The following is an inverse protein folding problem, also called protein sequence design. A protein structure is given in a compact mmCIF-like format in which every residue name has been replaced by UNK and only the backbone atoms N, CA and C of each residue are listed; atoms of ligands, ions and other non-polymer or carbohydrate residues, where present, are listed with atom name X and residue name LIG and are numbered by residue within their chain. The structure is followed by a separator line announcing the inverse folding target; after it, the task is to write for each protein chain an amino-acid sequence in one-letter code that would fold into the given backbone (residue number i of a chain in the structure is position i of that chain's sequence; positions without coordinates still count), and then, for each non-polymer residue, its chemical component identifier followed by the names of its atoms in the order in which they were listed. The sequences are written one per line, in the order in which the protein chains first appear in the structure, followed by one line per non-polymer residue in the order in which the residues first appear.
data_IF_494602944002
#
_entry.id   IF_494602944002
#
_cell.length_a   1.000
_cell.length_b   1.000
_cell.length_c   1.000
_cell.angle_alpha   90.00
_cell.angle_beta   90.00
_cell.angle_gamma   90.00
#
_symmetry.space_group_name_H-M   'P 1'
#
loop_
_entity.id
_entity.type
_entity.pdbx_description
1 polymer ?
#
# COMPACT_ATOMS: atom_id res chain seq x y z
N UNK A 1 -15.15 -4.18 -17.57
CA UNK A 1 -15.01 -3.07 -16.84
C UNK A 1 -16.32 -2.89 -15.94
N UNK A 2 -17.12 -2.13 -16.14
CA UNK A 2 -18.27 -1.69 -15.44
C UNK A 2 -18.51 -2.57 -14.13
N UNK A 3 -18.49 -4.28 -14.64
CA UNK A 3 -19.17 -4.85 -13.62
C UNK A 3 -17.72 -5.37 -12.36
N UNK A 4 -16.35 -4.65 -12.98
CA UNK A 4 -15.45 -5.07 -12.12
C UNK A 4 -15.40 -4.05 -11.11
N UNK A 5 -16.02 -2.36 -11.87
CA UNK A 5 -15.59 -1.48 -10.76
C UNK A 5 -17.22 -1.89 -10.05
N UNK A 6 -18.18 -2.13 -9.88
CA UNK A 6 -19.66 -2.43 -9.17
C UNK A 6 -18.91 -3.42 -7.83
N UNK A 7 -17.69 -4.37 -8.49
CA UNK A 7 -17.59 -5.49 -7.50
C UNK A 7 -16.53 -4.85 -6.37
N UNK A 8 -15.49 -3.64 -7.03
CA UNK A 8 -14.70 -3.37 -6.47
C UNK A 8 -15.57 -2.24 -4.97
N UNK A 9 -16.29 -1.55 -5.90
CA UNK A 9 -17.11 -0.80 -4.87
C UNK A 9 -17.94 -1.41 -3.53
N UNK A 10 -18.41 -2.36 -4.30
CA UNK A 10 -19.16 -3.50 -3.32
C UNK A 10 -18.23 -3.72 -1.79
N UNK A 11 -17.00 -4.54 -2.44
CA UNK A 11 -15.81 -5.09 -1.42
C UNK A 11 -15.51 -4.00 -0.59
N UNK A 12 -15.24 -2.57 -1.17
CA UNK A 12 -15.11 -1.48 -0.35
C UNK A 12 -15.84 -1.13 0.90
N UNK A 13 -17.32 -0.82 0.45
CA UNK A 13 -18.74 -0.55 1.00
C UNK A 13 -18.40 -1.70 2.55
N UNK A 14 -18.56 -3.37 1.97
CA UNK A 14 -18.95 -3.99 3.16
C UNK A 14 -17.65 -4.19 4.12
N UNK A 15 -16.37 -3.98 3.52
CA UNK A 15 -15.51 -3.89 4.40
C UNK A 15 -15.43 -2.86 5.60
N UNK A 16 -15.80 -1.84 5.11
CA UNK A 16 -15.99 -0.45 5.60
C UNK A 16 -17.23 -0.60 6.67
N UNK A 17 -18.36 -0.79 6.41
CA UNK A 17 -19.69 -0.91 6.66
C UNK A 17 -20.22 -2.27 7.62
N UNK A 18 -19.61 -3.51 7.55
CA UNK A 18 -20.23 -4.59 8.16
C UNK A 18 -18.80 -5.24 8.69
N UNK A 19 -17.71 -5.06 8.21
CA UNK A 19 -16.50 -5.27 8.95
C UNK A 19 -16.18 -6.88 8.38
N UNK A 20 -17.24 -7.28 7.11
CA UNK A 20 -17.75 -8.64 6.83
C UNK A 20 -16.26 -8.55 5.85
N UNK A 21 -15.25 -9.55 6.00
CA UNK A 21 -14.09 -9.72 5.53
C UNK A 21 -14.51 -10.58 3.97
N UNK A 22 -15.14 -11.96 4.74
CA UNK A 22 -15.28 -12.84 4.04
C UNK A 22 -15.77 -12.57 2.74
N UNK A 23 -17.03 -11.99 3.36
CA UNK A 23 -18.49 -11.05 2.50
C UNK A 23 -17.36 -10.42 0.81
N UNK A 24 -16.95 -9.16 1.66
CA UNK A 24 -15.88 -8.10 0.58
C UNK A 24 -14.63 -8.93 -0.51
N UNK A 25 -14.16 -10.04 0.39
CA UNK A 25 -13.39 -10.97 -0.46
C UNK A 25 -14.17 -11.80 -1.49
N UNK A 26 -15.44 -12.05 -1.20
CA UNK A 26 -16.13 -12.97 -2.07
C UNK A 26 -16.31 -11.86 -3.43
N UNK A 27 -16.60 -10.64 -3.48
CA UNK A 27 -16.63 -9.36 -4.47
C UNK A 27 -15.12 -9.37 -5.29
N UNK A 28 -14.35 -9.17 -4.18
CA UNK A 28 -12.82 -9.18 -4.67
C UNK A 28 -12.51 -9.89 -5.35
N UNK A 29 -12.74 -11.38 -5.69
CA UNK A 29 -12.41 -12.66 -6.28
C UNK A 29 -13.29 -12.32 -7.29
N UNK A 30 -13.90 -11.72 -7.39
CA UNK A 30 -14.56 -12.07 -8.82
C UNK A 30 -13.78 -11.17 -9.71
N UNK A 31 -13.31 -10.03 -9.35
CA UNK A 31 -12.31 -9.07 -10.24
C UNK A 31 -10.95 -9.86 -10.86
N UNK A 32 -10.12 -10.73 -9.57
CA UNK A 32 -9.06 -11.58 -9.58
C UNK A 32 -9.45 -12.48 -10.67
N UNK A 33 -10.30 -13.68 -10.03
CA UNK A 33 -10.75 -15.03 -10.93
C UNK A 33 -10.81 -14.56 -12.49
N UNK A 34 -11.40 -13.24 -12.81
CA UNK A 34 -11.71 -12.79 -13.94
C UNK A 34 -10.39 -12.50 -14.81
N UNK A 35 -9.42 -11.91 -14.10
CA UNK A 35 -8.36 -10.87 -14.73
C UNK A 35 -7.36 -11.92 -14.73
N UNK A 36 -6.91 -12.74 -13.88
CA UNK A 36 -6.06 -14.07 -13.45
C UNK A 36 -6.00 -14.87 -15.60
N UNK A 37 -6.98 -15.01 -16.03
CA UNK A 37 -7.56 -15.65 -17.57
C UNK A 37 -7.19 -15.02 -18.18
N UNK A 38 -7.02 -13.88 -18.34
CA UNK A 38 -6.09 -12.66 -19.33
C UNK A 38 -4.59 -12.56 -19.23
N UNK A 39 -3.73 -12.92 -20.80
CA UNK A 39 -2.52 -13.06 -20.60
C UNK A 39 -2.35 -11.73 -20.45
N UNK A 40 -2.55 -10.64 -20.86
CA UNK A 40 -2.61 -8.71 -21.05
C UNK A 40 -3.68 -8.43 -19.87
N UNK A 41 -2.67 -7.25 -19.14
CA UNK A 41 -3.65 -6.20 -18.73
C UNK A 41 -3.49 -5.22 -18.89
N UNK A 42 -4.69 -4.02 -19.01
CA UNK A 42 -4.79 -2.78 -19.55
C UNK A 42 -4.43 -1.91 -18.09
N UNK A 43 -3.53 -0.70 -18.38
CA UNK A 43 -3.01 -0.32 -16.83
C UNK A 43 -4.85 0.31 -15.99
N UNK A 44 -5.80 0.16 -16.57
CA UNK A 44 -6.83 0.64 -15.86
C UNK A 44 -7.03 -0.69 -15.34
N UNK A 45 -7.40 -2.30 -15.91
CA UNK A 45 -7.19 -3.55 -14.65
C UNK A 45 -6.24 -3.53 -13.61
N UNK A 46 -5.00 -2.83 -14.08
CA UNK A 46 -3.71 -2.82 -12.92
C UNK A 46 -4.37 -1.89 -11.47
N UNK A 47 -5.21 -0.85 -12.40
CA UNK A 47 -5.27 0.35 -11.25
C UNK A 47 -6.46 -0.81 -10.54
N UNK A 48 -7.60 -1.00 -10.96
CA UNK A 48 -8.42 -2.15 -10.36
C UNK A 48 -8.12 -2.95 -9.60
N UNK A 49 -6.90 -4.18 -10.02
CA UNK A 49 -6.30 -4.39 -9.06
C UNK A 49 -5.82 -4.15 -8.05
N UNK A 50 -4.95 -3.35 -7.78
CA UNK A 50 -4.14 -2.59 -6.41
C UNK A 50 -5.27 -1.62 -5.74
N UNK A 51 -6.16 -1.43 -6.23
CA UNK A 51 -7.64 -1.30 -5.26
C UNK A 51 -7.91 -2.39 -4.12
N UNK A 52 -8.13 -3.37 -4.71
CA UNK A 52 -8.83 -4.66 -3.73
C UNK A 52 -7.67 -5.31 -3.43
N UNK A 53 -6.24 -5.16 -2.57
CA UNK A 53 -5.18 -5.77 -2.79
C UNK A 53 -5.29 -5.94 -1.45
N UNK A 54 -5.55 -5.18 -0.22
CA UNK A 54 -6.36 -4.71 0.87
C UNK A 54 -7.52 -5.90 1.84
N UNK A 55 -8.01 -6.17 0.82
CA UNK A 55 -8.90 -7.15 0.84
C UNK A 55 -8.75 -8.78 0.45
N UNK A 56 -7.31 -9.33 0.50
CA UNK A 56 -6.68 -10.37 0.34
C UNK A 56 -6.00 -10.73 1.59
N UNK A 57 -5.85 -11.88 2.36
CA UNK A 57 -4.52 -12.46 2.86
C UNK A 57 -3.43 -11.81 1.90
N UNK A 58 -2.68 -11.65 2.66
CA UNK A 58 -1.20 -10.86 2.52
C UNK A 58 -0.30 -11.48 1.67
N UNK A 59 -0.47 -13.15 1.61
CA UNK A 59 0.22 -13.61 0.50
C UNK A 59 -0.36 -13.64 -0.66
N UNK A 60 -1.59 -14.35 -0.68
CA UNK A 60 -2.91 -13.81 -2.11
C UNK A 60 -2.36 -12.45 -2.95
N UNK A 61 -2.58 -11.17 -1.75
CA UNK A 61 -2.05 -9.89 -2.16
C UNK A 61 -0.77 -9.64 -2.83
N UNK A 62 -0.04 -10.13 -2.05
CA UNK A 62 1.67 -10.33 -2.36
C UNK A 62 1.52 -11.13 -4.20
N UNK A 63 1.00 -12.33 -3.87
CA UNK A 63 0.78 -12.75 -5.16
C UNK A 63 0.44 -12.16 -6.62
N UNK A 64 -0.81 -11.82 -6.29
CA UNK A 64 -1.60 -10.81 -7.36
C UNK A 64 -0.57 -9.27 -7.76
N UNK A 65 0.02 -8.81 -6.71
CA UNK A 65 0.70 -7.31 -6.98
C UNK A 65 2.00 -7.88 -7.47
N UNK A 66 2.78 -8.85 -7.40
CA UNK A 66 3.86 -9.17 -7.91
C UNK A 66 3.27 -9.43 -9.61
N UNK A 67 1.83 -10.42 -9.71
CA UNK A 67 1.51 -10.26 -10.89
C UNK A 67 1.09 -9.04 -11.82
N UNK A 68 0.96 -7.84 -11.55
CA UNK A 68 0.26 -6.61 -11.23
C UNK A 68 1.64 -6.08 -12.04
N UNK A 69 2.69 -6.59 -11.25
CA UNK A 69 3.89 -5.36 -11.31
C UNK A 69 4.50 -5.78 -12.62
N UNK A 70 4.28 -6.90 -12.90
CA UNK A 70 5.40 -7.85 -14.10
C UNK A 70 4.40 -7.43 -15.43
N UNK A 71 2.82 -7.45 -14.95
CA UNK A 71 2.03 -6.78 -16.17
C UNK A 71 2.31 -5.54 -17.15
N UNK A 72 2.80 -4.30 -15.77
CA UNK A 72 3.53 -2.93 -16.21
C UNK A 72 4.67 -2.90 -17.07
N UNK A 73 5.57 -3.62 -17.37
CA UNK A 73 6.74 -4.12 -18.00
C UNK A 73 6.58 -3.48 -19.55
N UNK A 74 5.70 -3.95 -20.19
CA UNK A 74 5.49 -3.59 -21.24
C UNK A 74 5.18 -1.59 -20.87
N UNK A 75 4.48 -1.55 -20.39
CA UNK A 75 4.69 0.40 -20.49
C UNK A 75 5.75 0.66 -19.70
N UNK A 76 6.63 0.14 -19.49
CA UNK A 76 8.09 1.00 -18.72
C UNK A 76 8.15 2.30 -19.44
N UNK A 77 7.32 3.02 -20.72
CA UNK A 77 8.01 4.16 -21.27
C UNK A 77 7.03 4.89 -21.54
N UNK A 78 5.88 4.54 -20.25
CA UNK A 78 4.64 5.81 -19.94
C UNK A 78 5.00 5.99 -18.20
N UNK A 79 4.91 7.14 -17.76
CA UNK A 79 5.20 7.91 -16.48
C UNK A 79 4.32 7.14 -15.65
N UNK A 80 2.78 7.01 -16.09
CA UNK A 80 1.68 6.50 -15.45
C UNK A 80 1.60 4.82 -15.09
N UNK A 81 2.56 4.00 -15.53
CA UNK A 81 3.13 2.47 -15.30
C UNK A 81 4.08 2.37 -14.04
N UNK A 82 5.08 3.79 -13.59
CA UNK A 82 6.14 4.05 -13.17
C UNK A 82 5.25 4.44 -11.69
N UNK A 83 4.39 4.85 -11.94
CA UNK A 83 3.40 5.76 -10.66
C UNK A 83 2.48 4.59 -9.85
N UNK A 84 1.71 3.68 -11.16
CA UNK A 84 1.19 2.24 -10.62
C UNK A 84 1.84 1.54 -9.92
N UNK A 85 3.31 0.75 -10.09
CA UNK A 85 3.95 0.70 -9.47
C UNK A 85 4.32 0.69 -8.38
N UNK A 86 5.11 2.16 -8.25
CA UNK A 86 5.23 2.91 -6.60
C UNK A 86 3.72 2.60 -6.30
N UNK A 87 2.73 2.91 -6.53
CA UNK A 87 1.54 2.41 -5.46
C UNK A 87 1.76 1.09 -5.31
N UNK A 88 1.56 -0.20 -6.39
CA UNK A 88 1.45 -1.23 -5.30
C UNK A 88 2.54 -1.41 -4.50
N UNK A 89 3.67 -1.40 -4.92
CA UNK A 89 4.61 -1.55 -4.05
C UNK A 89 4.90 -0.89 -2.36
N UNK A 90 3.99 0.21 -2.42
CA UNK A 90 4.25 0.64 -1.12
C UNK A 90 2.70 0.22 -0.38
N UNK A 91 1.96 -0.43 -0.84
CA UNK A 91 0.78 -0.74 -0.54
C UNK A 91 1.07 -2.84 0.03
N UNK A 92 1.85 -2.96 -1.50
CA UNK A 92 2.37 -4.09 -0.38
C UNK A 92 3.16 -4.51 0.90
N UNK A 93 3.84 -2.92 0.86
CA UNK A 93 4.74 -3.37 2.02
C UNK A 93 4.19 -2.99 3.65
N UNK A 94 3.14 -2.59 3.21
CA UNK A 94 2.20 -2.24 4.67
C UNK A 94 1.43 -3.06 5.13
N UNK A 95 1.14 -4.14 3.86
CA UNK A 95 0.66 -5.24 4.39
C UNK A 95 1.98 -6.50 5.02
N UNK A 96 3.34 -6.05 4.30
CA UNK A 96 4.15 -7.22 5.18
C UNK A 96 4.32 -6.48 6.78
N UNK A 97 4.51 -5.93 6.48
CA UNK A 97 4.80 -4.59 7.76
C UNK A 97 3.75 -4.93 8.77
N UNK A 98 2.39 -5.34 8.74
CA UNK A 98 1.39 -6.01 9.37
C UNK A 98 1.79 -7.71 10.06
N UNK A 99 2.38 -8.12 8.77
CA UNK A 99 2.53 -9.45 8.99
C UNK A 99 4.21 -9.61 9.84
N UNK A 100 4.55 -8.57 9.83
CA UNK A 100 6.08 -8.26 10.46
C UNK A 100 7.15 -9.03 9.83
N UNK A 101 6.59 -9.27 8.16
CA UNK A 101 7.75 -9.12 7.34
C UNK A 101 8.43 -8.59 6.69
N UNK A 102 9.29 -7.59 7.93
CA UNK A 102 10.24 -6.37 7.65
C UNK A 102 11.40 -6.63 6.65
N UNK A 103 12.02 -8.13 6.33
CA UNK A 103 12.74 -7.75 4.97
C UNK A 103 12.04 -8.04 3.80
N UNK A 104 11.60 -8.63 3.42
CA UNK A 104 10.49 -8.43 2.66
C UNK A 104 9.92 -6.54 2.42
N UNK A 105 9.18 -6.88 3.32
CA UNK A 105 8.42 -5.20 2.92
C UNK A 105 9.65 -3.76 2.91
N UNK A 106 10.82 -3.95 3.56
CA UNK A 106 11.94 -3.32 2.96
C UNK A 106 12.81 -3.20 2.22
N UNK A 107 12.56 -4.42 0.96
CA UNK A 107 12.69 -4.64 0.00
C UNK A 107 11.88 -3.89 -1.57
N UNK A 108 10.96 -3.97 -0.86
CA UNK A 108 9.54 -3.26 -1.85
C UNK A 108 9.54 -1.37 -2.01
N UNK A 109 10.27 -1.34 -0.15
CA UNK A 109 10.46 0.20 -0.02
C UNK A 109 11.70 0.85 -0.68
N UNK A 110 12.75 -0.03 -0.74
CA UNK A 110 14.01 0.17 -1.03
C UNK A 110 13.84 0.27 -2.94
N UNK A 111 13.35 -0.28 -3.41
CA UNK A 111 12.86 -0.24 -4.85
C UNK A 111 12.37 0.74 -5.22
N UNK A 112 11.27 1.65 -4.48
CA UNK A 112 10.25 2.36 -4.66
C UNK A 112 10.77 3.89 -4.26
N UNK A 113 11.39 4.18 -3.47
CA UNK A 113 12.30 5.51 -2.94
C UNK A 113 12.83 6.23 -4.17
N UNK A 114 13.68 5.58 -4.98
CA UNK A 114 14.20 6.02 -6.34
C UNK A 114 13.43 6.67 -7.22
N UNK A 115 12.35 5.44 -7.46
CA UNK A 115 11.32 5.98 -8.71
C UNK A 115 10.85 6.98 -7.97
N UNK A 116 10.09 7.65 -6.46
CA UNK A 116 9.48 8.64 -5.98
C UNK A 116 9.96 9.99 -6.61
N UNK A 117 11.37 9.64 -6.40
CA UNK A 117 12.23 10.83 -6.00
C UNK A 117 12.03 11.16 -7.78
N UNK A 118 12.68 10.41 -8.94
CA UNK A 118 12.30 10.52 -10.00
C UNK A 118 11.23 10.94 -10.30
N UNK A 119 10.06 10.65 -10.10
CA UNK A 119 8.58 11.42 -10.29
C UNK A 119 7.97 11.87 -9.50
N UNK A 120 8.58 12.81 -8.42
CA UNK A 120 8.32 13.87 -7.99
C UNK A 120 6.99 13.09 -6.83
N UNK A 121 7.15 11.83 -6.42
CA UNK A 121 5.51 11.63 -5.87
C UNK A 121 5.93 11.48 -4.08
N UNK A 122 6.06 12.90 -3.11
CA UNK A 122 6.55 13.29 -2.45
C UNK A 122 6.01 12.73 -1.69
N UNK A 123 4.58 12.33 -1.25
CA UNK A 123 3.41 11.70 -1.00
C UNK A 123 3.80 9.93 -0.41
N UNK A 124 3.87 9.68 -1.60
CA UNK A 124 4.74 8.67 -1.74
C UNK A 124 6.12 8.62 -1.28
N UNK A 125 7.08 9.04 -1.61
CA UNK A 125 8.30 9.12 -0.51
C UNK A 125 8.66 9.58 0.90
N UNK A 126 7.17 10.06 1.32
CA UNK A 126 7.56 10.53 2.66
C UNK A 126 7.05 9.23 3.33
N UNK A 127 5.47 8.54 2.63
CA UNK A 127 5.24 7.23 3.50
C UNK A 127 5.90 5.99 2.78
N UNK A 128 6.95 6.02 2.28
CA UNK A 128 8.07 4.92 1.91
C UNK A 128 9.03 5.08 2.94
N UNK A 129 9.46 6.33 3.33
CA UNK A 129 10.90 6.58 4.53
C UNK A 129 10.23 6.48 5.79
N UNK A 130 8.66 6.86 6.23
CA UNK A 130 8.16 6.27 7.69
C UNK A 130 8.42 5.05 7.70
N UNK A 131 7.59 4.14 6.83
CA UNK A 131 7.72 2.47 6.95
C UNK A 131 8.47 2.18 6.62
N UNK A 132 10.13 2.49 5.88
CA UNK A 132 10.98 1.95 6.17
C UNK A 132 12.20 2.30 7.77
N UNK A 133 11.59 3.39 8.04
CA UNK A 133 12.04 3.75 9.50
C UNK A 133 11.62 3.02 10.39
N UNK A 134 9.92 2.71 10.43
CA UNK A 134 9.16 1.71 11.04
C UNK A 134 10.04 0.25 11.43
N UNK A 135 10.29 -0.12 10.14
CA UNK A 135 10.99 -1.50 9.43
C UNK A 135 12.35 -1.65 10.63
N UNK A 136 13.15 -0.24 10.38
CA UNK A 136 14.60 -0.64 10.99
C UNK A 136 14.51 -0.41 12.71
N UNK A 137 13.70 0.34 13.11
CA UNK A 137 13.37 0.59 14.19
C UNK A 137 12.47 -0.96 14.99
N UNK A 138 12.06 -1.41 14.23
CA UNK A 138 11.46 -2.87 14.72
C UNK A 138 12.49 -4.16 14.45
N UNK A 139 13.42 -3.55 13.84
CA UNK A 139 14.99 -4.66 13.84
C UNK A 139 15.68 -4.02 14.21
N UNK A 140 16.05 -3.51 15.63
CA UNK A 140 16.81 -3.03 16.20
C UNK A 140 17.58 -1.35 15.46
N UNK A 141 17.28 -1.19 14.83
CA UNK A 141 18.11 0.28 13.78
C UNK A 141 17.42 0.90 14.59
N UNK A 142 17.51 1.89 15.47
CA UNK A 142 16.91 2.72 16.22
C UNK A 142 17.20 4.25 15.62
N UNK A 143 18.50 4.00 15.34
CA UNK A 143 18.65 5.93 15.21
C UNK A 143 18.85 6.09 13.56
N UNK A 144 18.81 4.99 12.80
CA UNK A 144 18.50 5.11 11.59
C UNK A 144 17.40 5.07 10.97
N UNK A 145 16.36 4.28 11.59
CA UNK A 145 14.95 4.12 12.22
C UNK A 145 14.23 5.78 12.32
N UNK A 146 14.93 6.69 12.90
CA UNK A 146 14.36 7.88 13.32
C UNK A 146 14.67 8.94 12.45
N UNK A 147 16.15 8.52 11.55
CA UNK A 147 16.18 9.93 10.52
C UNK A 147 15.22 9.57 9.44
N UNK A 148 14.86 8.29 8.88
CA UNK A 148 14.01 8.37 8.05
C UNK A 148 12.61 8.54 8.44
N UNK A 149 12.12 8.39 9.49
CA UNK A 149 11.02 9.16 9.96
C UNK A 149 10.78 10.72 10.00
N UNK A 150 12.00 11.32 10.20
CA UNK A 150 12.30 12.34 10.18
C UNK A 150 12.44 13.06 8.17
N UNK A 151 13.05 12.77 7.80
CA UNK A 151 12.82 12.82 6.29
C UNK A 151 11.25 12.26 5.95
N UNK A 152 10.67 11.61 6.68
CA UNK A 152 9.02 11.74 5.83
C UNK A 152 8.48 13.09 6.60
N UNK A 153 8.30 13.15 7.55
CA UNK A 153 7.76 14.77 8.24
C UNK A 153 8.37 15.95 7.52
N UNK A 154 9.74 15.72 6.64
CA UNK A 154 10.13 17.31 6.81
C UNK A 154 9.51 17.15 5.21
N UNK A 155 9.32 16.13 4.30
CA UNK A 155 8.91 16.34 3.19
C UNK A 155 7.56 16.65 3.04
N UNK A 156 6.80 16.04 3.96
CA UNK A 156 5.05 16.07 4.71
C UNK A 156 4.59 17.72 4.83
N UNK A 157 5.66 18.36 5.77
CA UNK A 157 5.77 19.79 6.23
C UNK A 157 6.32 20.72 4.73
N UNK A 158 6.88 20.19 3.98
CA UNK A 158 7.28 21.21 2.72
C UNK A 158 6.36 21.34 1.67
N UNK A 159 5.29 20.38 2.16
CA UNK A 159 4.52 20.19 0.84
C UNK A 159 2.86 20.52 1.43
N UNK A 160 3.21 20.69 2.71
CA UNK A 160 1.86 21.31 3.57
C UNK A 160 0.50 20.39 3.49
N UNK A 161 1.20 18.63 3.35
CA UNK A 161 0.18 17.78 3.47
C UNK A 161 -0.71 17.79 4.91
N UNK A 162 -1.27 18.55 5.78
CA UNK A 162 -1.17 18.33 7.00
C UNK A 162 -1.95 16.82 7.56
N UNK A 163 -3.05 16.20 6.27
CA UNK A 163 -3.62 15.34 6.03
C UNK A 163 -2.86 13.88 6.43
N UNK A 164 -1.45 14.10 5.96
CA UNK A 164 -0.69 13.24 5.95
C UNK A 164 -0.04 12.79 6.63
N UNK A 165 0.28 14.26 7.51
CA UNK A 165 1.23 14.22 8.71
C UNK A 165 0.46 13.68 9.66
N UNK A 166 -1.08 13.93 10.02
CA UNK A 166 -2.15 13.18 11.15
C UNK A 166 -1.76 11.73 10.73
N UNK A 167 -2.40 11.14 9.65
CA UNK A 167 -2.48 9.62 9.02
C UNK A 167 -0.61 8.69 9.46
N UNK A 168 0.25 9.83 9.36
CA UNK A 168 1.64 9.21 9.56
C UNK A 168 1.64 8.67 10.95
N UNK A 169 1.26 9.82 12.14
CA UNK A 169 1.64 10.06 13.30
C UNK A 169 0.61 9.61 13.86
N UNK A 170 -0.58 8.90 13.54
CA UNK A 170 -1.24 7.56 13.66
C UNK A 170 -0.89 6.63 13.87
N UNK A 171 -0.10 6.21 12.11
CA UNK A 171 0.38 5.04 11.79
C UNK A 171 1.78 4.63 12.54
N UNK A 172 2.58 5.37 12.52
CA UNK A 172 3.80 5.26 13.91
C UNK A 172 3.22 5.00 15.19
N UNK A 173 2.73 5.69 15.72
CA UNK A 173 1.59 5.64 16.92
C UNK A 173 1.44 4.12 17.19
N UNK A 174 0.83 3.21 16.22
CA UNK A 174 0.57 1.80 16.10
C UNK A 174 1.43 0.62 15.96
N UNK A 175 2.65 1.12 14.76
CA UNK A 175 3.47 0.50 15.22
C UNK A 175 4.52 0.85 16.57
N UNK A 176 5.26 1.62 16.54
CA UNK A 176 5.75 2.16 17.44
C UNK A 176 5.86 2.12 19.18
N UNK A 177 4.74 2.30 19.58
CA UNK A 177 3.86 2.79 20.85
C UNK A 177 3.50 0.88 21.41
N UNK A 178 3.20 0.10 20.42
CA UNK A 178 2.47 -1.43 20.57
C UNK A 178 3.44 -2.26 20.70
N UNK A 179 4.09 -2.71 21.69
CA UNK A 179 4.61 -3.91 21.77
C UNK A 179 2.36 -4.73 22.49
N UNK A 180 2.57 -5.74 21.56
CA UNK A 180 1.15 -6.11 21.44
C UNK A 180 0.02 -5.99 20.78
N UNK A 181 -0.11 -6.65 20.56
CA UNK A 181 -1.33 -6.72 19.31
C UNK A 181 -1.71 -6.39 18.21
N UNK A 182 -1.71 -7.23 16.88
CA UNK A 182 -2.00 -6.90 15.54
C UNK A 182 -2.80 -6.28 14.99
N UNK A 183 -2.85 -6.46 13.64
CA UNK A 183 -2.88 -5.65 12.53
C UNK A 183 -4.11 -4.31 12.72
N UNK A 184 -4.71 -3.00 12.84
CA UNK A 184 -5.73 -1.69 12.51
C UNK A 184 -6.04 -2.32 11.47
N UNK A 185 -7.32 -2.39 11.01
CA UNK A 185 -8.32 -2.63 10.11
C UNK A 185 -9.00 -1.20 10.17
N UNK A 186 -9.03 -0.71 8.80
CA UNK A 186 -8.99 0.60 8.46
C UNK A 186 -9.95 1.15 9.53
N UNK A 187 -9.41 2.17 10.31
CA UNK A 187 -10.13 3.20 11.38
C UNK A 187 -10.13 4.87 10.23
N UNK A 188 -11.02 4.68 9.53
CA UNK A 188 -11.16 6.42 8.42
C UNK A 188 -11.97 6.95 9.11
N UNK A 189 -12.01 8.03 9.97
CA UNK A 189 -13.17 8.87 10.19
C UNK A 189 -14.46 9.29 10.38
N UNK A 190 -14.47 8.89 11.78
CA UNK A 190 -15.69 9.85 12.34
C UNK A 190 -15.31 11.33 12.35
N UNK A 191 -15.42 12.07 11.47
CA UNK A 191 -15.92 13.62 11.93
C UNK A 191 -17.36 13.72 10.78
N UNK A 192 -18.23 14.01 11.99
CA UNK A 192 -19.34 15.20 11.98
C UNK A 192 -19.73 15.92 10.72
#
# INVERSE_FOLDING_TARGET
MLKDIFYACESLIILNTTQNVEEAQSFAKKIWERLEKFDRWYLLDIRLINTILFIFPVDVAVHIGERATKQLIPYNNLKEADILLINIEVNLAVLLIDEQKYPEALSYLEKVIPLCKKHQKYSQLAIAYARKGIILQKTGKMDEGSEHIEKAYSILNAIEDRKLIDDLGKELSHYLNKGCEGPLQLEILQQE
#
